data_IF_403561150671
#
_entry.id   IF_403561150671
#
_cell.length_a   1.000
_cell.length_b   1.000
_cell.length_c   1.000
_cell.angle_alpha   90.00
_cell.angle_beta   90.00
_cell.angle_gamma   90.00
#
_symmetry.space_group_name_H-M   'P 1'
#
loop_
_entity.id
_entity.type
_entity.pdbx_description
1 polymer ?
#
# COMPACT_ATOMS: atom_id res chain seq x y z
N UNK A 1 -4.91 5.22 15.61
CA UNK A 1 -4.86 5.43 14.48
C UNK A 1 -5.15 4.03 14.16
N UNK A 2 -5.87 4.20 12.80
CA UNK A 2 -6.12 2.72 12.18
C UNK A 2 -6.07 3.12 10.34
N UNK A 3 -5.57 2.08 10.03
CA UNK A 3 -5.28 1.74 8.41
C UNK A 3 -7.12 1.31 7.70
N UNK A 4 -7.25 2.06 6.99
CA UNK A 4 -8.38 1.41 6.27
C UNK A 4 -7.66 1.74 5.18
N UNK A 5 -8.56 0.66 4.32
CA UNK A 5 -8.11 -0.19 2.74
C UNK A 5 -9.14 0.60 2.20
N UNK A 6 -9.02 1.07 0.95
CA UNK A 6 -10.24 1.45 -0.22
C UNK A 6 -10.55 0.11 -1.10
N UNK A 7 -11.27 -0.13 -1.44
CA UNK A 7 -11.73 -0.88 -2.86
C UNK A 7 -10.56 -1.22 -3.73
N UNK A 8 -9.81 -0.14 -4.02
CA UNK A 8 -9.11 0.30 -5.45
C UNK A 8 -7.95 -0.89 -4.46
N UNK A 9 -7.55 -0.03 -3.24
CA UNK A 9 -5.74 -0.88 -2.58
C UNK A 9 -6.69 -2.46 -2.77
N UNK A 10 -7.98 -3.02 -1.68
CA UNK A 10 -8.24 -4.32 -2.09
C UNK A 10 -7.96 -4.64 -3.13
N UNK A 11 -8.34 -4.95 -3.94
CA UNK A 11 -8.07 -5.01 -5.82
C UNK A 11 -7.18 -5.15 -6.23
N UNK A 12 -6.19 -4.38 -5.64
CA UNK A 12 -4.68 -4.07 -5.83
C UNK A 12 -3.87 -5.48 -5.40
N UNK A 13 -4.30 -5.72 -4.07
CA UNK A 13 -3.48 -6.62 -3.21
C UNK A 13 -3.83 -7.74 -3.78
N UNK A 14 -5.27 -7.70 -4.46
CA UNK A 14 -6.00 -9.72 -5.13
C UNK A 14 -5.01 -9.80 -6.24
N UNK A 15 -5.01 -8.56 -7.23
CA UNK A 15 -4.11 -8.52 -8.52
C UNK A 15 -2.70 -9.11 -7.92
N UNK A 16 -2.40 -8.70 -7.24
CA UNK A 16 -1.07 -8.77 -6.57
C UNK A 16 -1.21 -10.73 -6.47
N UNK A 17 -1.64 -10.95 -5.90
CA UNK A 17 -2.00 -12.46 -4.83
C UNK A 17 -2.09 -12.90 -6.46
N UNK A 18 -2.87 -13.15 -7.82
CA UNK A 18 -3.55 -14.06 -8.28
C UNK A 18 -2.35 -14.03 -9.25
N UNK A 19 -1.69 -12.53 -9.61
CA UNK A 19 -0.37 -13.12 -10.55
C UNK A 19 0.29 -13.64 -9.89
N UNK A 20 1.18 -13.41 -9.25
CA UNK A 20 2.21 -14.36 -8.18
C UNK A 20 1.51 -15.64 -7.89
N UNK A 21 0.15 -15.74 -7.88
CA UNK A 21 -0.32 -17.36 -7.66
C UNK A 21 0.42 -18.23 -8.90
N UNK A 22 -0.37 -17.60 -10.40
CA UNK A 22 -0.44 -18.21 -11.71
C UNK A 22 1.11 -18.01 -12.32
N UNK A 23 2.39 -17.07 -11.79
CA UNK A 23 3.40 -17.26 -12.35
C UNK A 23 4.27 -18.28 -11.27
N UNK A 24 4.39 -17.75 -10.29
CA UNK A 24 5.32 -18.66 -9.50
C UNK A 24 4.25 -19.49 -8.32
N UNK A 25 3.66 -19.41 -6.94
CA UNK A 25 2.77 -20.38 -6.48
C UNK A 25 2.02 -18.93 -5.18
N UNK A 26 0.86 -20.01 -4.54
CA UNK A 26 0.40 -19.66 -3.41
C UNK A 26 1.24 -19.01 -2.64
N UNK A 27 2.32 -19.73 -2.10
CA UNK A 27 3.29 -19.35 -0.87
C UNK A 27 3.88 -18.03 -0.97
N UNK A 28 4.41 -17.88 -2.62
CA UNK A 28 4.96 -16.46 -2.94
C UNK A 28 4.03 -15.66 -2.91
N UNK A 29 3.10 -15.79 -3.29
CA UNK A 29 1.75 -14.92 -3.85
C UNK A 29 1.42 -13.93 -2.45
N UNK A 30 1.02 -15.49 -1.67
CA UNK A 30 0.43 -14.94 0.16
C UNK A 30 1.72 -14.22 0.79
N UNK A 31 3.39 -14.30 0.74
CA UNK A 31 4.29 -13.92 1.31
C UNK A 31 4.48 -12.71 1.05
N UNK A 32 4.31 -12.16 -0.33
CA UNK A 32 3.90 -10.83 -1.09
C UNK A 32 3.12 -9.60 -0.33
N UNK A 33 1.74 -10.30 -0.10
CA UNK A 33 0.46 -9.78 -0.11
C UNK A 33 0.73 -9.19 1.55
N UNK A 34 0.98 -10.60 2.59
CA UNK A 34 1.36 -10.27 3.73
C UNK A 34 2.68 -9.13 3.80
N UNK A 35 3.83 -9.26 3.50
CA UNK A 35 4.54 -8.03 2.89
C UNK A 35 3.81 -6.56 2.74
N UNK A 36 3.23 -6.68 2.29
CA UNK A 36 3.02 -5.46 1.88
C UNK A 36 1.88 -4.55 2.69
N UNK A 37 1.34 -5.58 3.64
CA UNK A 37 0.22 -5.39 4.83
C UNK A 37 0.88 -4.92 6.22
N UNK A 38 1.94 -5.68 6.34
CA UNK A 38 2.80 -5.84 7.68
C UNK A 38 3.37 -4.18 7.25
N UNK A 39 3.97 -4.21 6.06
CA UNK A 39 4.61 -2.76 5.95
C UNK A 39 3.57 -1.23 6.44
N UNK A 40 2.38 -1.53 5.70
CA UNK A 40 1.43 -0.51 6.41
C UNK A 40 1.22 -0.45 7.73
N UNK A 41 1.35 -1.53 8.68
CA UNK A 41 1.21 -1.25 10.11
C UNK A 41 2.09 -0.24 10.81
N UNK A 42 3.15 0.13 9.89
CA UNK A 42 4.41 0.95 10.39
C UNK A 42 3.35 2.22 10.49
N UNK A 43 2.61 2.48 9.70
CA UNK A 43 1.52 4.11 9.49
C UNK A 43 0.86 4.00 11.14
N UNK A 44 0.58 3.15 11.73
CA UNK A 44 -0.47 2.78 12.74
C UNK A 44 0.86 4.28 13.80
N UNK A 45 2.11 3.46 13.88
CA UNK A 45 2.98 4.72 14.91
C UNK A 45 3.71 5.67 14.22
N UNK A 46 3.56 5.40 12.82
CA UNK A 46 4.25 6.77 12.13
C UNK A 46 3.82 7.32 11.30
N UNK A 47 2.91 7.73 10.85
CA UNK A 47 2.11 7.75 10.10
C UNK A 47 2.54 9.15 8.75
N UNK A 48 3.56 9.61 8.84
CA UNK A 48 4.41 10.69 8.49
C UNK A 48 5.03 10.28 7.72
N UNK A 49 5.74 8.74 7.95
CA UNK A 49 7.38 8.09 7.28
C UNK A 49 7.14 8.19 5.90
N UNK A 50 6.44 8.17 5.30
CA UNK A 50 5.81 7.98 3.89
C UNK A 50 6.21 9.09 3.11
N UNK A 51 7.15 9.36 2.05
CA UNK A 51 7.20 10.55 1.60
C UNK A 51 6.21 10.88 0.62
N UNK A 52 6.29 12.52 1.26
CA UNK A 52 4.79 13.23 0.13
C UNK A 52 4.96 13.28 -1.40
N UNK A 53 3.65 12.46 -2.29
CA UNK A 53 3.70 13.43 -3.82
C UNK A 53 3.70 14.38 -3.84
N UNK A 54 4.84 14.78 -5.29
CA UNK A 54 4.94 15.93 -5.83
C UNK A 54 3.41 15.95 -7.03
N UNK A 55 2.72 16.18 -6.25
CA UNK A 55 1.43 16.45 -7.15
C UNK A 55 1.17 17.76 -7.23
N UNK A 56 0.43 18.60 -8.44
CA UNK A 56 0.19 19.58 -8.28
C UNK A 56 -0.72 19.94 -7.76
N UNK A 57 -0.52 21.14 -7.23
CA UNK A 57 -1.23 21.94 -6.21
C UNK A 57 -2.89 22.17 -5.79
N UNK A 58 -3.19 21.66 -6.97
CA UNK A 58 -4.65 21.73 -7.28
C UNK A 58 -5.57 20.49 -6.27
N UNK A 59 -4.46 19.34 -6.43
CA UNK A 59 -4.76 18.69 -5.85
C UNK A 59 -5.31 18.48 -3.47
N UNK A 60 -6.53 18.57 -3.69
CA UNK A 60 -6.68 19.26 -1.89
C UNK A 60 -5.31 18.07 -0.96
N UNK A 61 -5.92 16.51 -1.56
CA UNK A 61 -5.72 15.47 -0.66
C UNK A 61 -3.73 15.32 -0.73
N UNK A 62 -3.08 15.78 0.46
CA UNK A 62 -1.52 15.06 0.09
C UNK A 62 -1.66 13.96 0.56
N UNK A 63 -1.27 13.26 -0.76
CA UNK A 63 -0.92 12.00 -0.70
C UNK A 63 0.68 11.60 -0.03
N UNK A 64 1.43 10.39 0.04
CA UNK A 64 2.41 9.60 0.47
C UNK A 64 2.60 8.74 0.22
N UNK A 65 3.48 8.11 0.31
CA UNK A 65 3.75 6.56 -0.56
C UNK A 65 5.00 6.37 0.66
N UNK A 66 5.03 4.62 0.51
CA UNK A 66 6.06 4.02 0.97
C UNK A 66 5.94 3.36 -0.07
N UNK A 67 7.44 2.77 -0.07
CA UNK A 67 8.21 1.49 -1.43
C UNK A 67 8.76 0.30 0.06
N UNK A 68 7.63 -0.94 -1.23
CA UNK A 68 7.73 -2.18 -0.42
C UNK A 68 8.34 -3.26 -1.85
N UNK A 69 9.02 -3.48 -1.58
CA UNK A 69 10.12 -4.20 -2.67
C UNK A 69 9.57 -3.38 -4.15
N UNK A 70 8.93 -4.17 -5.34
CA UNK A 70 8.53 -3.19 -6.28
C UNK A 70 7.41 -2.65 -5.91
N UNK A 71 6.92 -2.16 -4.97
CA UNK A 71 5.58 -1.57 -4.73
C UNK A 71 5.42 -0.26 -4.64
N UNK A 72 4.56 0.49 -5.02
CA UNK A 72 4.41 1.82 -4.18
C UNK A 72 3.21 1.92 -3.65
N UNK A 73 3.06 1.95 -2.01
CA UNK A 73 2.12 1.87 -1.31
C UNK A 73 1.68 3.38 -1.24
N UNK A 74 0.23 3.93 -1.77
CA UNK A 74 -0.10 5.28 -1.63
C UNK A 74 -1.28 5.25 -0.65
N UNK A 75 -0.96 6.21 -0.01
CA UNK A 75 -2.27 6.73 1.58
C UNK A 75 -2.30 8.09 1.80
N UNK A 76 -3.28 8.39 2.41
CA UNK A 76 -3.60 9.97 2.93
C UNK A 76 -4.05 9.46 4.18
N UNK A 77 -3.85 10.88 5.39
CA UNK A 77 -4.13 10.80 6.11
C UNK A 77 -5.79 11.40 6.41
N UNK A 78 -6.64 11.15 6.93
CA UNK A 78 -7.67 11.24 7.27
C UNK A 78 -7.58 11.82 8.66
N UNK A 79 -8.47 13.22 8.95
CA UNK A 79 -8.56 13.99 9.88
C UNK A 79 -9.58 13.93 11.19
#
# INVERSE_FOLDING_TARGET
MKVIWSEFAENQLDGVFEHYQKHANTKVASQLVKGIINETMKLINAPLIGQEEELPKEIKNKYRYLGFKNYKIIYSLDQ
#
